data_IF_431342751614
#
_entry.id   IF_431342751614
#
_cell.length_a   1.000
_cell.length_b   1.000
_cell.length_c   1.000
_cell.angle_alpha   90.00
_cell.angle_beta   90.00
_cell.angle_gamma   90.00
#
_symmetry.space_group_name_H-M   'P 1'
#
loop_
_entity.id
_entity.type
_entity.pdbx_description
1 polymer ?
2 polymer ?
3 water ?
#
# COMPACT_ATOMS: atom_id res chain seq x y z
N UNK A 2 -6.19 -10.76 -17.65
CA UNK A 2 -6.17 -9.68 -16.77
C UNK A 2 -4.82 -8.96 -16.76
N UNK A 3 -4.73 -7.64 -16.78
CA UNK A 3 -3.43 -7.04 -16.61
C UNK A 3 -2.86 -7.43 -15.25
N UNK A 4 -1.56 -7.63 -15.20
CA UNK A 4 -0.94 -7.93 -13.94
C UNK A 4 0.50 -7.43 -13.97
N UNK A 5 0.99 -7.20 -12.77
CA UNK A 5 2.31 -6.64 -12.59
C UNK A 5 3.07 -7.36 -11.46
N UNK A 6 4.36 -7.62 -11.67
CA UNK A 6 5.20 -7.94 -10.53
C UNK A 6 5.31 -6.77 -9.58
N UNK A 7 5.50 -7.09 -8.30
CA UNK A 7 5.71 -6.14 -7.24
C UNK A 7 7.08 -6.41 -6.63
N UNK A 8 7.91 -5.42 -6.60
CA UNK A 8 9.31 -5.56 -6.23
C UNK A 8 9.51 -5.12 -4.80
N UNK A 9 9.93 -6.04 -3.93
CA UNK A 9 10.16 -5.72 -2.53
C UNK A 9 11.36 -4.82 -2.38
N UNK A 10 11.18 -3.68 -1.75
CA UNK A 10 12.23 -2.70 -1.54
C UNK A 10 12.71 -2.65 -0.10
N UNK A 11 11.97 -3.27 0.80
CA UNK A 11 12.23 -3.14 2.25
C UNK A 11 10.95 -2.50 2.85
N UNK A 12 10.89 -1.14 2.79
CA UNK A 12 9.72 -0.49 3.40
C UNK A 12 8.45 -0.58 2.60
N UNK A 13 8.56 -0.92 1.29
CA UNK A 13 7.48 -0.82 0.35
C UNK A 13 7.69 -1.86 -0.75
N UNK A 14 6.63 -2.04 -1.53
CA UNK A 14 6.67 -2.82 -2.76
C UNK A 14 6.47 -1.84 -3.93
N UNK A 15 7.38 -1.93 -4.89
CA UNK A 15 7.31 -1.09 -6.07
C UNK A 15 6.63 -1.76 -7.25
N UNK A 16 5.90 -0.97 -8.01
CA UNK A 16 5.33 -1.38 -9.29
C UNK A 16 6.01 -0.52 -10.36
N UNK A 17 6.34 -1.13 -11.49
CA UNK A 17 7.00 -0.44 -12.58
C UNK A 17 5.98 0.09 -13.54
N UNK A 18 6.20 1.38 -13.87
CA UNK A 18 5.32 1.91 -14.87
C UNK A 18 6.03 3.00 -15.67
N UNK A 19 5.63 3.10 -16.94
CA UNK A 19 6.31 4.06 -17.81
C UNK A 19 5.33 5.16 -18.19
N UNK A 20 5.85 6.36 -18.39
CA UNK A 20 5.02 7.54 -18.62
C UNK A 20 5.48 8.25 -19.87
N UNK A 21 4.51 8.61 -20.72
CA UNK A 21 4.76 9.56 -21.79
C UNK A 21 5.13 8.99 -23.10
N UNK A 22 5.30 9.88 -24.10
CA UNK A 22 5.60 9.42 -25.45
C UNK A 22 6.94 8.65 -25.54
N UNK A 23 7.85 9.03 -24.65
CA UNK A 23 9.18 8.43 -24.59
C UNK A 23 9.31 7.41 -23.45
N UNK A 24 8.17 7.00 -22.86
CA UNK A 24 8.11 5.86 -22.00
C UNK A 24 9.19 5.89 -20.89
N UNK A 25 9.15 6.99 -20.14
CA UNK A 25 10.07 7.21 -19.08
C UNK A 25 9.77 6.30 -17.92
N UNK A 26 10.73 5.45 -17.51
CA UNK A 26 10.49 4.38 -16.54
C UNK A 26 10.50 4.90 -15.10
N UNK A 27 9.49 4.46 -14.34
CA UNK A 27 9.36 4.76 -12.93
C UNK A 27 9.16 3.46 -12.15
N UNK A 28 9.56 3.47 -10.89
CA UNK A 28 9.15 2.44 -9.93
C UNK A 28 8.54 3.19 -8.76
N UNK A 29 7.26 2.94 -8.51
CA UNK A 29 6.48 3.70 -7.55
C UNK A 29 5.84 2.76 -6.55
N UNK A 30 5.54 3.28 -5.35
CA UNK A 30 4.93 2.43 -4.32
C UNK A 30 3.54 2.02 -4.78
N UNK A 31 3.21 0.72 -4.71
CA UNK A 31 1.84 0.28 -4.94
C UNK A 31 1.10 0.49 -3.62
N UNK A 32 0.17 1.44 -3.57
CA UNK A 32 -0.41 1.92 -2.32
C UNK A 32 -1.94 1.82 -2.32
N UNK A 33 -2.49 0.87 -1.58
CA UNK A 33 -3.92 0.77 -1.40
C UNK A 33 -4.44 1.75 -0.36
N UNK A 34 -3.55 2.47 0.31
CA UNK A 34 -3.90 3.48 1.29
C UNK A 34 -3.94 4.91 0.79
N UNK A 35 -3.80 5.12 -0.49
CA UNK A 35 -3.98 6.43 -1.10
C UNK A 35 -4.51 6.23 -2.51
N UNK A 36 -4.81 7.33 -3.20
CA UNK A 36 -5.61 7.24 -4.42
C UNK A 36 -5.06 8.03 -5.59
N UNK A 37 -3.96 8.75 -5.40
CA UNK A 37 -3.38 9.57 -6.45
C UNK A 37 -2.10 8.92 -6.93
N UNK A 38 -1.90 8.94 -8.25
CA UNK A 38 -0.64 8.56 -8.87
C UNK A 38 0.21 9.82 -9.04
N UNK A 39 1.47 9.77 -8.59
CA UNK A 39 2.37 10.86 -8.81
C UNK A 39 3.78 10.32 -9.01
N UNK A 40 4.56 11.12 -9.77
CA UNK A 40 5.92 10.81 -10.12
C UNK A 40 6.83 11.95 -9.69
N UNK A 41 8.11 11.60 -9.52
CA UNK A 41 9.12 12.58 -9.11
C UNK A 41 9.61 13.33 -10.37
N UNK A 42 9.38 14.64 -10.43
CA UNK A 42 9.93 15.40 -11.54
C UNK A 42 11.43 15.34 -11.53
N UNK A 43 12.06 15.29 -12.73
CA UNK A 43 13.50 15.27 -12.79
C UNK A 43 14.13 16.47 -12.09
N UNK A 44 13.47 17.60 -11.97
CA UNK A 44 13.99 18.77 -11.30
C UNK A 44 13.45 18.96 -9.88
N UNK A 45 12.85 17.91 -9.31
CA UNK A 45 12.25 18.06 -7.97
C UNK A 45 13.31 18.33 -6.93
N UNK A 46 12.85 18.94 -5.85
CA UNK A 46 13.65 19.04 -4.62
C UNK A 46 13.20 17.95 -3.64
N UNK A 47 14.07 16.98 -3.44
CA UNK A 47 13.86 15.91 -2.46
C UNK A 47 14.20 16.50 -1.09
N UNK A 48 13.37 16.32 -0.09
CA UNK A 48 13.67 16.83 1.22
C UNK A 48 14.62 15.93 1.99
N UNK A 49 14.63 14.62 1.68
CA UNK A 49 15.34 13.66 2.49
C UNK A 49 16.18 12.79 1.55
N UNK A 50 17.41 13.10 1.30
CA UNK A 50 18.31 12.34 0.50
C UNK A 50 17.84 12.27 -0.97
N UNK A 51 18.18 11.10 -1.59
CA UNK A 51 17.97 10.90 -3.00
C UNK A 51 16.65 10.21 -3.27
N UNK A 52 15.64 11.00 -3.64
CA UNK A 52 14.30 10.51 -3.97
C UNK A 52 14.14 10.18 -5.47
N UNK A 53 15.29 10.16 -6.15
CA UNK A 53 15.43 9.95 -7.54
C UNK A 53 16.24 8.74 -7.92
N UNK A 54 16.07 7.65 -7.16
CA UNK A 54 16.76 6.40 -7.48
C UNK A 54 15.78 5.44 -8.15
N UNK A 55 14.47 5.70 -8.08
CA UNK A 55 13.43 4.86 -8.62
C UNK A 55 12.76 5.49 -9.81
N UNK A 56 13.49 6.29 -10.55
CA UNK A 56 12.99 6.98 -11.75
C UNK A 56 12.68 8.42 -11.51
N UNK A 57 12.66 9.17 -12.62
CA UNK A 57 12.12 10.52 -12.62
C UNK A 57 11.36 10.74 -13.92
N UNK A 58 10.55 11.80 -13.92
CA UNK A 58 9.78 12.19 -15.07
C UNK A 58 10.14 13.60 -15.48
N UNK A 59 10.45 13.77 -16.76
CA UNK A 59 10.72 15.05 -17.35
C UNK A 59 9.53 15.37 -18.29
N UNK A 60 8.60 16.19 -17.87
CA UNK A 60 7.43 16.46 -18.70
C UNK A 60 7.81 17.03 -20.07
N UNK A 61 8.92 17.75 -20.13
CA UNK A 61 9.25 18.48 -21.35
C UNK A 61 9.56 17.59 -22.49
N UNK A 62 9.92 16.33 -22.24
CA UNK A 62 10.32 15.42 -23.32
C UNK A 62 9.23 14.47 -23.72
N UNK A 63 8.07 14.52 -23.06
CA UNK A 63 6.91 13.74 -23.52
C UNK A 63 5.98 14.62 -24.36
N UNK A 64 5.85 14.24 -25.67
CA UNK A 64 5.01 15.09 -26.55
C UNK A 64 3.57 14.99 -26.27
N UNK A 65 3.13 13.92 -25.51
CA UNK A 65 1.74 13.70 -25.16
C UNK A 65 1.38 14.27 -23.79
N UNK A 66 2.32 14.77 -23.01
CA UNK A 66 2.06 15.37 -21.69
C UNK A 66 1.29 16.65 -21.86
N UNK A 67 0.31 16.88 -21.01
CA UNK A 67 -0.32 18.16 -20.88
C UNK A 67 -0.45 18.51 -19.41
N UNK A 68 0.05 19.68 -19.00
CA UNK A 68 -0.21 20.10 -17.62
C UNK A 68 -1.65 20.51 -17.49
N UNK A 69 -2.25 20.20 -16.37
CA UNK A 69 -3.61 20.68 -16.04
C UNK A 69 -3.56 21.97 -15.27
N UNK A 70 -2.41 22.43 -14.80
CA UNK A 70 -2.28 23.72 -14.15
C UNK A 70 -2.73 23.79 -12.73
N UNK A 71 -3.40 22.81 -12.21
CA UNK A 71 -3.91 22.80 -10.87
C UNK A 71 -2.85 22.24 -9.92
N UNK A 72 -2.82 22.78 -8.72
CA UNK A 72 -1.76 22.30 -7.82
C UNK A 72 -2.23 21.07 -7.06
N UNK A 73 -1.19 20.31 -6.71
CA UNK A 73 -1.31 19.06 -5.98
C UNK A 73 -0.52 19.20 -4.67
N UNK A 74 -1.15 18.82 -3.56
CA UNK A 74 -0.44 18.65 -2.31
C UNK A 74 -1.13 17.45 -1.62
N UNK A 75 -0.31 16.71 -0.85
CA UNK A 75 -0.82 15.57 -0.10
C UNK A 75 0.12 15.36 1.09
N UNK A 76 -0.50 14.91 2.18
CA UNK A 76 0.23 14.49 3.39
C UNK A 76 -0.10 13.06 3.72
N UNK A 77 0.93 12.31 4.12
CA UNK A 77 0.79 10.91 4.45
C UNK A 77 0.94 10.67 5.93
N UNK A 78 0.57 9.46 6.37
CA UNK A 78 0.51 9.14 7.77
C UNK A 78 1.80 9.23 8.51
N UNK A 79 2.92 8.97 7.82
CA UNK A 79 4.24 9.08 8.38
C UNK A 79 4.80 10.52 8.40
N UNK A 80 3.96 11.46 8.03
CA UNK A 80 4.24 12.90 8.01
C UNK A 80 5.04 13.31 6.77
N UNK A 81 5.35 12.38 5.89
CA UNK A 81 5.89 12.76 4.59
C UNK A 81 4.81 13.44 3.76
N UNK A 82 5.23 14.15 2.73
CA UNK A 82 4.28 14.95 1.93
C UNK A 82 4.92 15.23 0.57
N UNK A 83 4.05 15.70 -0.34
CA UNK A 83 4.44 16.05 -1.69
C UNK A 83 3.67 17.27 -2.17
N UNK A 84 4.32 18.04 -3.04
CA UNK A 84 3.74 19.18 -3.73
C UNK A 84 4.07 19.06 -5.21
N UNK A 85 3.13 19.35 -6.09
CA UNK A 85 3.42 19.43 -7.50
C UNK A 85 2.27 20.03 -8.26
N UNK A 86 2.15 19.64 -9.53
CA UNK A 86 1.11 20.18 -10.41
C UNK A 86 0.53 18.99 -11.17
N UNK A 87 -0.80 18.95 -11.27
CA UNK A 87 -1.48 17.89 -12.00
C UNK A 87 -1.19 18.01 -13.49
N UNK A 88 -1.14 16.84 -14.14
CA UNK A 88 -1.03 16.74 -15.58
C UNK A 88 -1.72 15.45 -16.05
N UNK A 89 -1.57 15.20 -17.35
CA UNK A 89 -2.13 14.02 -17.96
C UNK A 89 -1.18 13.51 -19.01
N UNK A 90 -1.13 12.19 -19.18
CA UNK A 90 -0.28 11.56 -20.20
C UNK A 90 -0.74 10.10 -20.33
N UNK A 91 -0.05 9.42 -21.27
CA UNK A 91 -0.21 7.99 -21.44
C UNK A 91 0.65 7.26 -20.40
N UNK A 92 0.04 6.26 -19.75
CA UNK A 92 0.72 5.49 -18.72
C UNK A 92 0.70 4.02 -19.14
N UNK A 93 1.83 3.36 -18.95
CA UNK A 93 2.03 1.94 -19.23
C UNK A 93 2.19 1.20 -17.94
N UNK A 94 1.31 0.20 -17.71
CA UNK A 94 1.38 -0.61 -16.52
C UNK A 94 0.62 -1.89 -16.78
N UNK A 95 1.00 -2.97 -16.09
CA UNK A 95 0.25 -4.19 -16.15
C UNK A 95 0.25 -4.87 -17.51
N UNK A 96 1.20 -4.53 -18.39
CA UNK A 96 1.20 -5.02 -19.73
C UNK A 96 0.24 -4.29 -20.67
N UNK A 97 -0.39 -3.22 -20.21
CA UNK A 97 -1.30 -2.44 -21.04
C UNK A 97 -0.97 -0.94 -20.92
N UNK A 98 -1.86 -0.12 -21.44
CA UNK A 98 -1.67 1.33 -21.35
C UNK A 98 -3.02 1.98 -21.25
N UNK A 99 -3.03 3.19 -20.67
CA UNK A 99 -4.18 4.05 -20.58
C UNK A 99 -3.79 5.44 -21.05
N UNK A 100 -4.73 6.10 -21.76
CA UNK A 100 -4.44 7.40 -22.31
C UNK A 100 -5.13 8.50 -21.47
N UNK A 101 -4.50 9.69 -21.50
CA UNK A 101 -5.03 10.88 -20.88
C UNK A 101 -5.36 10.64 -19.38
N UNK A 102 -4.47 9.93 -18.70
CA UNK A 102 -4.65 9.69 -17.27
C UNK A 102 -4.09 10.86 -16.48
N UNK A 103 -4.88 11.33 -15.50
CA UNK A 103 -4.45 12.39 -14.59
C UNK A 103 -3.52 11.82 -13.50
N UNK A 104 -2.41 12.52 -13.32
CA UNK A 104 -1.41 12.17 -12.30
C UNK A 104 -0.69 13.47 -11.95
N UNK A 105 0.02 13.47 -10.82
CA UNK A 105 0.75 14.67 -10.42
C UNK A 105 2.23 14.55 -10.73
N UNK A 106 2.81 15.63 -11.21
CA UNK A 106 4.23 15.74 -11.45
C UNK A 106 4.77 16.57 -10.28
N UNK A 107 5.44 15.85 -9.38
CA UNK A 107 5.81 16.37 -8.06
C UNK A 107 7.19 17.03 -8.11
N UNK A 108 7.22 18.27 -7.62
CA UNK A 108 8.38 19.10 -7.62
C UNK A 108 9.00 19.29 -6.23
N UNK A 109 8.37 18.84 -5.17
CA UNK A 109 9.07 18.76 -3.88
C UNK A 109 8.38 17.66 -3.07
N UNK A 110 9.20 16.85 -2.42
CA UNK A 110 8.66 15.74 -1.64
C UNK A 110 9.63 15.30 -0.58
N UNK A 111 9.07 14.80 0.53
CA UNK A 111 9.81 14.08 1.54
C UNK A 111 9.59 12.57 1.48
N UNK A 112 8.84 12.11 0.49
CA UNK A 112 8.72 10.68 0.21
C UNK A 112 9.96 10.28 -0.61
N UNK A 113 10.32 8.98 -0.58
CA UNK A 113 11.54 8.56 -1.23
C UNK A 113 11.37 8.16 -2.71
N UNK A 114 10.14 8.15 -3.21
CA UNK A 114 9.86 7.76 -4.60
C UNK A 114 8.40 8.15 -4.85
N UNK A 115 7.99 8.02 -6.11
CA UNK A 115 6.58 8.26 -6.42
C UNK A 115 5.69 7.14 -5.92
N UNK A 116 4.37 7.37 -6.06
CA UNK A 116 3.35 6.51 -5.49
C UNK A 116 2.25 6.29 -6.52
N UNK A 117 1.85 5.01 -6.70
CA UNK A 117 0.64 4.67 -7.43
C UNK A 117 -0.44 4.35 -6.40
N UNK A 118 -1.24 5.37 -6.08
CA UNK A 118 -2.39 5.18 -5.21
C UNK A 118 -3.55 4.55 -5.98
N UNK A 119 -3.98 3.40 -5.52
CA UNK A 119 -5.04 2.61 -6.14
C UNK A 119 -6.28 2.51 -5.26
N UNK A 120 -6.42 3.42 -4.30
CA UNK A 120 -7.55 3.44 -3.42
C UNK A 120 -8.81 4.07 -4.02
N UNK A 121 -9.76 4.29 -3.13
CA UNK A 121 -11.08 4.79 -3.48
C UNK A 121 -11.01 6.25 -3.89
N UNK A 122 -11.96 6.71 -4.69
CA UNK A 122 -11.89 8.13 -5.06
C UNK A 122 -12.02 9.01 -3.82
N UNK A 123 -12.64 8.54 -2.73
CA UNK A 123 -12.84 9.34 -1.54
C UNK A 123 -11.52 9.75 -0.85
N UNK A 124 -10.39 9.10 -1.08
CA UNK A 124 -9.14 9.54 -0.52
C UNK A 124 -8.28 10.27 -1.54
N UNK A 125 -8.77 10.61 -2.72
CA UNK A 125 -7.99 11.49 -3.61
C UNK A 125 -7.76 12.83 -2.94
N UNK A 126 -6.55 13.36 -3.10
CA UNK A 126 -6.26 14.73 -2.67
C UNK A 126 -6.62 15.67 -3.82
N UNK A 127 -7.92 15.81 -4.09
CA UNK A 127 -8.43 16.58 -5.22
C UNK A 127 -9.87 16.94 -4.96
N UNK A 128 -10.29 18.08 -5.51
CA UNK A 128 -11.68 18.51 -5.44
C UNK A 128 -11.90 19.42 -6.64
N UNK A 129 -12.75 19.01 -7.61
CA UNK A 129 -13.59 17.86 -7.66
C UNK A 129 -12.83 16.53 -7.74
N UNK A 130 -13.51 15.42 -7.45
CA UNK A 130 -12.80 14.14 -7.68
C UNK A 130 -12.62 13.88 -9.18
N UNK A 131 -11.78 12.90 -9.48
CA UNK A 131 -11.40 12.57 -10.84
C UNK A 131 -11.21 11.06 -11.00
N UNK A 132 -11.04 10.62 -12.21
CA UNK A 132 -10.82 9.19 -12.46
C UNK A 132 -9.33 8.84 -12.19
N UNK A 133 -9.10 8.13 -11.08
CA UNK A 133 -7.76 7.65 -10.78
C UNK A 133 -7.50 6.35 -11.58
N UNK A 134 -6.30 5.77 -11.40
CA UNK A 134 -5.87 4.72 -12.31
C UNK A 134 -6.81 3.52 -12.35
N UNK A 135 -7.31 3.01 -11.21
CA UNK A 135 -8.22 1.86 -11.30
C UNK A 135 -9.50 2.19 -12.07
N UNK A 136 -10.06 3.38 -11.86
CA UNK A 136 -11.24 3.80 -12.59
C UNK A 136 -10.95 3.82 -14.09
N UNK A 137 -9.83 4.38 -14.49
CA UNK A 137 -9.50 4.48 -15.92
C UNK A 137 -9.24 3.13 -16.55
N UNK A 138 -8.59 2.21 -15.82
CA UNK A 138 -8.41 0.88 -16.34
C UNK A 138 -9.75 0.25 -16.73
N UNK A 139 -10.76 0.43 -15.90
CA UNK A 139 -12.10 -0.09 -16.20
C UNK A 139 -12.71 0.72 -17.37
N UNK A 140 -12.68 2.03 -17.29
CA UNK A 140 -13.34 2.88 -18.28
C UNK A 140 -12.80 2.64 -19.70
N UNK A 141 -11.51 2.35 -19.80
CA UNK A 141 -10.86 2.10 -21.10
C UNK A 141 -10.87 0.63 -21.47
N UNK A 142 -11.65 -0.19 -20.72
CA UNK A 142 -11.90 -1.55 -21.13
C UNK A 142 -10.79 -2.53 -20.88
N UNK A 143 -9.82 -2.14 -20.04
CA UNK A 143 -8.72 -3.08 -19.74
C UNK A 143 -9.20 -4.12 -18.71
N UNK A 144 -10.15 -3.77 -17.90
CA UNK A 144 -10.79 -4.66 -16.89
C UNK A 144 -12.29 -4.37 -16.91
N UNK A 145 -13.08 -5.34 -16.49
CA UNK A 145 -14.53 -5.19 -16.46
C UNK A 145 -15.04 -4.69 -15.13
N UNK A 146 -14.29 -4.91 -14.06
CA UNK A 146 -14.66 -4.57 -12.70
C UNK A 146 -13.48 -3.72 -12.09
N UNK A 147 -13.78 -2.66 -11.41
CA UNK A 147 -12.75 -1.91 -10.73
C UNK A 147 -12.42 -2.65 -9.41
N UNK A 148 -11.46 -3.57 -9.56
CA UNK A 148 -11.07 -4.47 -8.48
C UNK A 148 -9.67 -4.98 -8.80
N UNK A 149 -8.95 -5.44 -7.80
CA UNK A 149 -7.62 -5.99 -8.00
C UNK A 149 -7.28 -6.91 -6.83
N UNK A 150 -6.39 -7.85 -7.13
CA UNK A 150 -5.93 -8.81 -6.14
C UNK A 150 -4.49 -8.57 -5.81
N UNK A 151 -4.17 -8.66 -4.51
CA UNK A 151 -2.84 -8.42 -4.00
C UNK A 151 -2.25 -9.70 -3.39
N UNK A 152 -1.07 -10.03 -3.90
CA UNK A 152 -0.26 -11.19 -3.48
C UNK A 152 1.14 -10.67 -3.22
N UNK A 153 1.40 -10.16 -2.00
CA UNK A 153 2.74 -9.69 -1.72
C UNK A 153 3.78 -10.84 -1.72
N UNK A 154 3.32 -12.05 -1.49
CA UNK A 154 4.15 -13.23 -1.50
C UNK A 154 5.00 -13.32 -0.24
N UNK A 155 5.79 -14.39 -0.15
CA UNK A 155 6.45 -14.72 1.10
C UNK A 155 7.58 -13.75 1.41
N UNK A 156 7.98 -13.68 2.70
CA UNK A 156 9.22 -12.94 2.99
C UNK A 156 10.39 -13.59 2.23
N UNK A 157 11.13 -12.83 1.50
CA UNK A 157 12.22 -13.44 0.63
C UNK A 157 11.80 -13.77 -0.72
N UNK A 158 10.59 -13.72 -1.13
CA UNK A 158 10.24 -14.05 -2.49
C UNK A 158 10.88 -13.19 -3.63
N UNK A 159 11.48 -12.04 -3.87
CA UNK A 159 11.90 -10.95 -4.75
C UNK A 159 10.75 -10.11 -5.34
N UNK A 160 9.69 -10.84 -5.65
CA UNK A 160 8.52 -10.29 -6.30
C UNK A 160 7.21 -11.00 -5.86
N UNK A 161 6.24 -10.09 -5.59
CA UNK A 161 4.83 -10.30 -5.41
C UNK A 161 4.10 -10.00 -6.73
N UNK A 162 2.79 -9.97 -6.69
CA UNK A 162 1.96 -9.73 -7.88
C UNK A 162 0.73 -8.92 -7.50
N UNK A 163 0.35 -8.00 -8.40
CA UNK A 163 -1.00 -7.42 -8.38
C UNK A 163 -1.67 -7.81 -9.71
N UNK A 164 -2.90 -8.28 -9.63
CA UNK A 164 -3.70 -8.56 -10.82
C UNK A 164 -4.85 -7.55 -10.83
N UNK A 165 -4.94 -6.78 -11.91
CA UNK A 165 -6.04 -5.84 -12.08
C UNK A 165 -7.20 -6.55 -12.72
N UNK A 166 -8.36 -6.58 -12.03
CA UNK A 166 -9.55 -7.18 -12.57
C UNK A 166 -9.68 -8.66 -12.46
N UNK A 167 -8.70 -9.33 -11.85
CA UNK A 167 -8.66 -10.76 -11.81
C UNK A 167 -8.16 -11.26 -10.44
N UNK A 168 -8.32 -12.54 -10.24
CA UNK A 168 -8.03 -13.25 -8.98
C UNK A 168 -7.36 -14.56 -9.31
N UNK A 169 -6.26 -14.88 -8.62
CA UNK A 169 -5.57 -16.15 -8.79
C UNK A 169 -6.04 -17.12 -7.70
N UNK A 170 -7.00 -17.99 -8.10
CA UNK A 170 -7.61 -18.91 -7.18
C UNK A 170 -6.70 -20.02 -6.68
N UNK A 171 -5.48 -20.15 -7.26
CA UNK A 171 -4.52 -21.09 -6.75
C UNK A 171 -3.76 -20.58 -5.52
N UNK A 172 -3.88 -19.29 -5.20
CA UNK A 172 -2.96 -18.62 -4.27
C UNK A 172 -3.60 -18.32 -2.92
N UNK A 173 -4.68 -19.03 -2.55
CA UNK A 173 -5.19 -18.97 -1.22
C UNK A 173 -5.79 -20.29 -0.82
N UNK A 174 -5.91 -20.53 0.47
CA UNK A 174 -6.59 -21.67 1.05
C UNK A 174 -7.97 -21.31 1.50
N UNK A 175 -8.85 -22.30 1.61
CA UNK A 175 -10.19 -22.03 2.02
C UNK A 175 -10.87 -21.17 0.89
N UNK A 176 -11.88 -20.42 1.31
CA UNK A 176 -12.62 -19.53 0.48
C UNK A 176 -12.28 -18.11 0.81
N UNK A 177 -12.29 -17.23 -0.24
CA UNK A 177 -12.22 -15.83 0.02
C UNK A 177 -13.47 -15.42 0.85
N UNK A 178 -13.25 -14.67 1.90
CA UNK A 178 -14.33 -14.19 2.74
C UNK A 178 -14.47 -12.70 2.53
N UNK A 179 -15.65 -12.31 2.02
CA UNK A 179 -15.94 -10.93 1.69
C UNK A 179 -16.28 -10.10 2.90
N UNK A 180 -15.66 -8.93 3.04
CA UNK A 180 -15.91 -8.00 4.12
C UNK A 180 -16.40 -6.68 3.55
N UNK A 181 -17.45 -6.09 4.14
CA UNK A 181 -17.82 -4.73 3.76
C UNK A 181 -16.85 -3.75 4.31
N UNK A 182 -16.80 -2.55 3.72
CA UNK A 182 -15.96 -1.48 4.22
C UNK A 182 -16.64 -0.84 5.42
N UNK A 183 -15.83 -0.36 6.36
CA UNK A 183 -16.31 0.29 7.55
C UNK A 183 -15.81 1.76 7.66
N UNK A 184 -15.21 2.26 6.65
CA UNK A 184 -14.80 3.67 6.54
C UNK A 184 -15.52 4.35 5.47
N UNK A 185 -15.76 5.65 5.61
CA UNK A 185 -16.27 6.51 4.59
C UNK A 185 -15.31 6.81 3.41
N UNK A 186 -14.08 6.41 3.56
CA UNK A 186 -13.02 6.81 2.66
C UNK A 186 -11.97 5.78 2.38
N UNK A 187 -11.52 5.00 3.36
CA UNK A 187 -10.44 4.05 3.20
C UNK A 187 -10.97 2.67 2.80
N UNK A 188 -10.06 1.85 2.31
CA UNK A 188 -10.27 0.43 2.14
C UNK A 188 -9.99 -0.25 3.49
N UNK A 189 -10.98 -0.11 4.39
CA UNK A 189 -10.88 -0.52 5.78
C UNK A 189 -12.00 -1.50 6.11
N UNK A 190 -11.64 -2.53 6.88
CA UNK A 190 -12.56 -3.58 7.32
C UNK A 190 -12.54 -3.68 8.80
N UNK A 191 -13.58 -4.29 9.41
CA UNK A 191 -13.58 -4.46 10.85
C UNK A 191 -12.60 -5.55 11.27
N UNK A 192 -11.75 -5.24 12.24
CA UNK A 192 -10.94 -6.25 12.94
C UNK A 192 -11.73 -6.62 14.19
N UNK A 193 -12.07 -7.90 14.35
CA UNK A 193 -12.84 -8.37 15.49
C UNK A 193 -11.95 -8.64 16.70
N UNK A 194 -10.83 -9.31 16.52
CA UNK A 194 -9.96 -9.68 17.61
C UNK A 194 -8.61 -10.04 17.08
N UNK A 195 -7.63 -10.10 18.00
CA UNK A 195 -6.22 -10.38 17.68
C UNK A 195 -5.73 -11.34 18.76
N UNK A 196 -5.24 -12.52 18.38
CA UNK A 196 -4.64 -13.45 19.32
C UNK A 196 -3.13 -13.50 19.00
N UNK A 197 -2.33 -12.78 19.76
CA UNK A 197 -0.89 -12.65 19.53
C UNK A 197 -0.23 -13.74 20.42
N UNK A 198 0.13 -14.87 19.79
CA UNK A 198 0.79 -15.94 20.48
C UNK A 198 0.15 -16.33 21.80
N UNK A 199 -1.18 -16.37 21.84
CA UNK A 199 -1.93 -16.84 22.96
C UNK A 199 -2.50 -15.70 23.82
N UNK A 200 -2.02 -14.48 23.65
CA UNK A 200 -2.59 -13.33 24.37
C UNK A 200 -3.63 -12.78 23.50
N UNK A 201 -4.90 -13.02 23.82
CA UNK A 201 -5.97 -12.62 22.99
C UNK A 201 -6.63 -11.32 23.44
N UNK A 202 -7.09 -10.58 22.47
CA UNK A 202 -7.51 -9.20 22.73
C UNK A 202 -8.78 -8.94 21.81
N UNK A 203 -9.85 -8.45 22.38
CA UNK A 203 -10.91 -7.84 21.59
C UNK A 203 -10.43 -6.63 20.88
N UNK A 204 -10.98 -6.44 19.66
CA UNK A 204 -10.72 -5.25 18.83
C UNK A 204 -12.02 -4.55 18.61
N UNK A 205 -12.67 -4.83 17.49
CA UNK A 205 -13.94 -4.19 17.14
C UNK A 205 -13.77 -2.76 16.63
N UNK A 206 -12.84 -2.57 15.72
CA UNK A 206 -12.64 -1.28 15.08
C UNK A 206 -12.12 -1.56 13.66
N UNK A 207 -12.25 -0.55 12.77
CA UNK A 207 -11.77 -0.64 11.45
C UNK A 207 -10.25 -0.53 11.33
N UNK A 208 -9.71 -1.30 10.38
CA UNK A 208 -8.30 -1.24 10.03
C UNK A 208 -8.19 -1.02 8.51
N UNK A 209 -7.32 -0.09 8.12
CA UNK A 209 -7.03 0.12 6.70
C UNK A 209 -6.14 -1.03 6.24
N UNK A 210 -6.50 -1.66 5.12
CA UNK A 210 -5.76 -2.78 4.57
C UNK A 210 -4.79 -2.18 3.54
N UNK A 211 -3.57 -1.88 4.02
CA UNK A 211 -2.73 -0.89 3.35
C UNK A 211 -1.39 -1.44 2.88
N UNK A 212 -1.28 -1.71 1.57
CA UNK A 212 -0.04 -2.17 1.00
C UNK A 212 1.09 -1.15 1.10
N UNK A 213 0.79 0.14 1.22
CA UNK A 213 1.78 1.17 1.32
C UNK A 213 2.30 1.47 2.71
N UNK A 214 1.96 0.62 3.71
CA UNK A 214 2.52 0.77 5.03
C UNK A 214 3.37 -0.46 5.35
N UNK A 215 4.57 -0.25 5.89
CA UNK A 215 5.52 -1.33 6.10
C UNK A 215 5.06 -2.34 7.17
N UNK A 216 4.66 -1.80 8.32
CA UNK A 216 4.28 -2.60 9.47
C UNK A 216 2.82 -2.28 9.83
N UNK A 217 2.38 -2.61 11.06
CA UNK A 217 0.98 -2.52 11.42
C UNK A 217 0.82 -1.65 12.67
N UNK A 218 -0.29 -0.91 12.73
CA UNK A 218 -0.52 0.14 13.71
C UNK A 218 -1.90 -0.09 14.31
N UNK A 219 -1.98 -0.31 15.63
CA UNK A 219 -3.23 -0.60 16.29
C UNK A 219 -3.34 0.27 17.55
N UNK A 220 -4.54 0.38 18.11
CA UNK A 220 -4.70 1.26 19.27
C UNK A 220 -3.93 0.75 20.47
N UNK A 221 -3.59 1.69 21.36
CA UNK A 221 -2.97 1.36 22.63
C UNK A 221 -3.78 0.34 23.43
N UNK A 222 -5.12 0.35 23.31
CA UNK A 222 -5.93 -0.60 24.04
C UNK A 222 -5.52 -2.03 23.78
N UNK A 223 -5.00 -2.33 22.58
CA UNK A 223 -4.39 -3.61 22.27
C UNK A 223 -2.89 -3.65 22.50
N UNK A 224 -2.21 -2.64 21.99
CA UNK A 224 -0.74 -2.69 21.93
C UNK A 224 -0.08 -2.58 23.29
N UNK A 225 -0.67 -1.85 24.24
CA UNK A 225 -0.01 -1.67 25.51
C UNK A 225 0.35 -3.00 26.19
N UNK A 226 -0.62 -3.87 26.35
CA UNK A 226 -0.34 -5.14 27.07
C UNK A 226 0.61 -5.98 26.24
N UNK A 227 0.43 -6.00 24.92
CA UNK A 227 1.33 -6.80 24.10
C UNK A 227 2.74 -6.34 24.21
N UNK A 228 2.99 -5.01 24.30
CA UNK A 228 4.34 -4.52 24.46
C UNK A 228 4.96 -5.06 25.74
N UNK A 229 4.16 -5.07 26.81
CA UNK A 229 4.63 -5.63 28.08
C UNK A 229 4.96 -7.11 27.94
N UNK A 230 4.10 -7.86 27.27
CA UNK A 230 4.27 -9.32 27.16
C UNK A 230 5.47 -9.67 26.29
N UNK A 231 5.74 -8.95 25.24
CA UNK A 231 6.77 -9.34 24.27
C UNK A 231 8.09 -8.65 24.53
N UNK A 232 8.14 -7.66 25.40
CA UNK A 232 9.37 -6.93 25.64
C UNK A 232 9.65 -5.86 24.60
N UNK A 233 8.59 -5.22 24.09
CA UNK A 233 8.77 -4.07 23.20
C UNK A 233 8.86 -2.80 24.02
N UNK A 234 9.68 -1.86 23.57
CA UNK A 234 10.09 -0.71 24.39
C UNK A 234 10.27 0.52 23.52
N UNK A 235 9.81 1.66 24.02
CA UNK A 235 9.87 2.85 23.29
C UNK A 235 11.24 3.42 23.36
N UNK A 236 11.75 3.92 22.20
CA UNK A 236 13.04 4.63 22.16
C UNK A 236 12.90 5.74 21.15
N UNK A 237 13.65 6.87 21.36
CA UNK A 237 13.50 8.00 20.47
C UNK A 237 14.02 7.65 19.07
N UNK A 238 13.39 8.18 17.98
CA UNK A 238 13.73 7.82 16.59
C UNK A 238 14.21 9.06 15.86
N UNK A 239 14.11 10.15 16.52
CA UNK A 239 14.21 11.33 17.37
C UNK A 239 14.30 12.25 16.13
N UNK A 240 13.99 13.52 16.09
CA UNK A 240 13.35 14.26 17.16
C UNK A 240 11.82 14.35 17.01
N UNK A 241 11.28 14.35 18.18
CA UNK A 241 10.41 14.11 19.27
C UNK A 241 9.50 12.98 18.72
N UNK A 242 10.08 12.04 17.88
CA UNK A 242 9.21 10.84 17.81
C UNK A 242 9.84 9.70 18.54
N UNK A 243 9.15 8.63 18.75
CA UNK A 243 9.60 7.40 19.33
C UNK A 243 8.81 6.27 18.71
N UNK A 244 9.42 5.10 18.71
CA UNK A 244 8.74 3.85 18.22
C UNK A 244 9.11 2.76 19.14
N UNK A 245 8.29 1.70 19.06
CA UNK A 245 8.63 0.48 19.83
C UNK A 245 9.73 -0.29 19.10
N UNK A 246 10.77 -0.59 19.86
CA UNK A 246 11.83 -1.52 19.49
C UNK A 246 11.62 -2.83 20.17
N UNK A 247 12.35 -3.84 19.69
CA UNK A 247 12.31 -5.18 20.21
C UNK A 247 13.70 -5.79 19.97
N UNK A 248 14.07 -6.70 20.87
CA UNK A 248 15.33 -7.40 20.71
C UNK A 248 15.34 -8.12 19.36
N UNK A 249 16.42 -7.95 18.63
CA UNK A 249 16.48 -8.58 17.27
C UNK A 249 16.49 -10.10 17.39
N UNK A 250 16.84 -10.66 18.56
CA UNK A 250 17.01 -12.06 18.89
C UNK A 250 15.76 -12.55 19.56
N UNK A 251 14.70 -11.76 19.56
CA UNK A 251 13.44 -12.45 19.96
C UNK A 251 12.70 -13.35 18.90
C UNK A 253 8.98 -16.88 16.90
N UNK A 254 8.68 -17.54 18.10
CA UNK A 254 7.97 -18.84 17.89
C UNK A 254 6.46 -18.55 17.91
N UNK A 255 5.71 -19.26 17.02
CA UNK A 255 4.25 -19.13 16.98
C UNK A 255 3.82 -18.03 16.00
N UNK A 256 2.54 -17.61 16.20
CA UNK A 256 1.94 -16.72 15.29
C UNK A 256 0.93 -15.80 15.96
N UNK A 257 0.56 -14.80 15.22
CA UNK A 257 -0.50 -13.91 15.59
C UNK A 257 -1.66 -14.07 14.65
N UNK A 258 -2.85 -14.33 15.16
CA UNK A 258 -4.02 -14.49 14.33
C UNK A 258 -4.91 -13.28 14.46
N UNK A 259 -5.35 -12.81 13.30
CA UNK A 259 -6.21 -11.66 13.16
C UNK A 259 -7.58 -12.18 12.69
N UNK A 260 -8.62 -11.97 13.49
CA UNK A 260 -9.96 -12.40 13.16
C UNK A 260 -10.77 -11.19 12.73
N UNK A 261 -11.42 -11.32 11.59
CA UNK A 261 -12.26 -10.29 10.99
C UNK A 261 -13.72 -10.76 11.11
N UNK A 262 -14.65 -10.09 10.44
CA UNK A 262 -16.03 -10.54 10.45
C UNK A 262 -16.20 -11.77 9.55
N UNK A 263 -17.33 -12.46 9.72
CA UNK A 263 -17.71 -13.54 8.83
C UNK A 263 -16.78 -14.70 8.89
N UNK A 264 -16.05 -14.84 10.03
CA UNK A 264 -15.16 -15.97 10.23
C UNK A 264 -13.83 -15.87 9.55
N UNK A 265 -13.48 -14.78 8.91
CA UNK A 265 -12.17 -14.68 8.27
C UNK A 265 -11.08 -14.57 9.34
N UNK A 266 -10.01 -15.33 9.14
CA UNK A 266 -8.86 -15.34 10.04
C UNK A 266 -7.60 -15.45 9.22
N UNK A 267 -6.64 -14.57 9.51
CA UNK A 267 -5.34 -14.56 8.88
C UNK A 267 -4.30 -14.77 9.96
N UNK A 268 -3.41 -15.72 9.68
CA UNK A 268 -2.34 -16.01 10.65
C UNK A 268 -1.02 -15.52 10.13
N UNK A 269 -0.27 -14.85 11.03
CA UNK A 269 0.96 -14.20 10.65
C UNK A 269 2.09 -14.75 11.56
N UNK A 270 3.15 -15.33 11.00
CA UNK A 270 4.24 -15.82 11.87
C UNK A 270 4.83 -14.67 12.67
N UNK A 271 5.27 -14.98 13.90
CA UNK A 271 5.78 -13.95 14.78
C UNK A 271 7.07 -13.32 14.28
N UNK A 272 7.80 -13.97 13.40
CA UNK A 272 8.98 -13.36 12.79
C UNK A 272 8.64 -12.07 12.06
N UNK A 273 7.40 -11.89 11.59
CA UNK A 273 6.96 -10.66 10.94
C UNK A 273 6.90 -9.46 11.88
N UNK A 274 7.08 -9.70 13.18
CA UNK A 274 7.03 -8.65 14.17
C UNK A 274 8.41 -8.23 14.67
N UNK A 275 9.47 -8.73 14.04
CA UNK A 275 10.83 -8.26 14.35
C UNK A 275 11.42 -7.75 13.05
N UNK A 276 11.57 -6.45 12.91
CA UNK A 276 12.05 -5.84 11.66
C UNK A 276 13.39 -5.17 11.85
N UNK A 277 14.40 -5.62 11.09
CA UNK A 277 15.71 -4.89 11.24
C UNK A 277 15.83 -3.30 11.03
N UNK A 282 19.73 -2.80 16.11
CA UNK A 282 18.41 -2.40 16.44
C UNK A 282 17.30 -2.90 15.51
N UNK A 283 16.25 -3.40 16.10
CA UNK A 283 15.04 -3.90 15.43
C UNK A 283 13.80 -3.17 15.96
N UNK A 284 12.94 -2.74 15.05
CA UNK A 284 11.65 -2.25 15.52
C UNK A 284 10.63 -3.36 15.55
N UNK A 285 9.68 -3.20 16.47
CA UNK A 285 8.55 -4.10 16.59
C UNK A 285 7.62 -3.91 15.37
N UNK A 286 7.07 -5.00 14.88
CA UNK A 286 6.16 -4.90 13.75
C UNK A 286 4.74 -4.54 14.10
N UNK A 287 4.46 -4.29 15.37
CA UNK A 287 3.27 -3.57 15.82
C UNK A 287 3.73 -2.24 16.38
N UNK A 288 2.94 -1.21 16.09
CA UNK A 288 3.11 0.12 16.62
C UNK A 288 1.76 0.66 17.04
N UNK A 289 1.75 1.80 17.73
CA UNK A 289 0.52 2.38 18.18
C UNK A 289 -0.04 3.39 17.17
N UNK A 290 -1.27 3.13 16.71
CA UNK A 290 -1.97 4.09 15.87
C UNK A 290 -2.28 5.37 16.62
N UNK A 291 -2.51 5.27 17.94
CA UNK A 291 -2.73 6.46 18.74
C UNK A 291 -1.51 7.33 18.81
N UNK A 292 -0.37 6.78 19.17
CA UNK A 292 0.88 7.52 19.35
C UNK A 292 1.37 8.08 18.05
N UNK A 293 1.18 7.33 16.97
CA UNK A 293 1.66 7.75 15.66
C UNK A 293 0.62 8.60 14.89
N UNK A 294 -0.57 8.81 15.46
CA UNK A 294 -1.53 9.70 14.87
C UNK A 294 -1.95 9.22 13.47
N UNK A 295 -2.29 7.96 13.34
CA UNK A 295 -2.76 7.38 12.08
C UNK A 295 -3.98 6.58 12.35
N UNK A 296 -4.82 6.32 11.34
CA UNK A 296 -5.88 5.31 11.53
C UNK A 296 -5.21 3.96 11.82
N UNK A 297 -5.93 3.04 12.49
CA UNK A 297 -5.39 1.68 12.58
C UNK A 297 -5.15 1.12 11.16
N UNK A 298 -4.05 0.42 10.99
CA UNK A 298 -3.57 -0.05 9.69
C UNK A 298 -2.97 -1.44 9.84
N UNK A 299 -3.34 -2.33 8.92
CA UNK A 299 -2.61 -3.59 8.71
C UNK A 299 -1.77 -3.40 7.44
N UNK A 300 -0.46 -3.48 7.62
CA UNK A 300 0.49 -3.22 6.56
C UNK A 300 1.13 -4.48 6.00
N UNK A 301 2.31 -4.31 5.41
CA UNK A 301 2.91 -5.36 4.61
C UNK A 301 3.23 -6.63 5.40
N UNK A 302 3.61 -6.47 6.67
CA UNK A 302 3.94 -7.63 7.48
C UNK A 302 2.75 -8.55 7.71
N UNK A 303 1.53 -7.97 7.76
CA UNK A 303 0.29 -8.72 7.73
C UNK A 303 -0.01 -9.22 6.33
N UNK A 304 0.04 -8.32 5.34
CA UNK A 304 -0.44 -8.62 4.00
C UNK A 304 0.35 -9.69 3.29
N UNK A 305 1.62 -9.90 3.65
CA UNK A 305 2.36 -11.01 3.07
C UNK A 305 1.67 -12.34 3.33
N UNK A 306 0.82 -12.44 4.35
CA UNK A 306 0.20 -13.70 4.73
C UNK A 306 -1.26 -13.83 4.32
N UNK A 307 -1.74 -12.86 3.55
CA UNK A 307 -3.09 -12.86 3.06
C UNK A 307 -3.10 -12.78 1.53
N UNK A 308 -4.11 -13.39 0.93
CA UNK A 308 -4.52 -13.08 -0.43
C UNK A 308 -5.71 -12.14 -0.29
N UNK A 309 -5.63 -10.96 -0.95
CA UNK A 309 -6.63 -9.93 -0.73
C UNK A 309 -7.20 -9.48 -2.05
N UNK A 310 -8.54 -9.48 -2.15
CA UNK A 310 -9.23 -8.93 -3.34
C UNK A 310 -9.92 -7.63 -2.90
N UNK A 311 -9.48 -6.51 -3.45
CA UNK A 311 -10.06 -5.20 -3.21
C UNK A 311 -11.05 -4.95 -4.34
N UNK A 312 -12.34 -4.78 -4.00
CA UNK A 312 -13.35 -4.57 -5.00
C UNK A 312 -13.95 -3.19 -4.79
N UNK A 313 -13.50 -2.25 -5.60
CA UNK A 313 -13.88 -0.86 -5.47
C UNK A 313 -15.26 -0.57 -6.04
N UNK A 314 -15.77 -1.42 -6.91
CA UNK A 314 -17.14 -1.33 -7.37
C UNK A 314 -18.13 -1.77 -6.30
N UNK A 315 -17.86 -2.93 -5.68
CA UNK A 315 -18.73 -3.52 -4.69
C UNK A 315 -18.47 -2.88 -3.31
N UNK A 316 -17.38 -2.19 -3.12
CA UNK A 316 -16.96 -1.67 -1.84
C UNK A 316 -16.77 -2.79 -0.84
N UNK A 317 -15.91 -3.75 -1.19
CA UNK A 317 -15.58 -4.86 -0.33
C UNK A 317 -14.10 -5.15 -0.38
N UNK A 318 -13.62 -5.81 0.64
CA UNK A 318 -12.28 -6.40 0.69
C UNK A 318 -12.49 -7.86 1.08
N UNK A 319 -11.98 -8.79 0.26
CA UNK A 319 -12.10 -10.20 0.55
C UNK A 319 -10.74 -10.76 0.93
N UNK A 320 -10.74 -11.64 1.96
CA UNK A 320 -9.52 -12.12 2.58
C UNK A 320 -9.51 -13.64 2.61
N UNK A 321 -8.32 -14.22 2.44
CA UNK A 321 -8.10 -15.63 2.73
C UNK A 321 -6.61 -15.80 3.07
N UNK A 322 -6.31 -16.85 3.82
CA UNK A 322 -4.91 -17.17 4.11
C UNK A 322 -4.19 -17.44 2.80
N UNK A 323 -3.03 -16.81 2.60
CA UNK A 323 -2.29 -16.96 1.35
C UNK A 323 -1.80 -18.40 1.21
N UNK A 324 -1.67 -18.83 -0.03
CA UNK A 324 -1.01 -20.08 -0.42
C UNK A 324 0.15 -19.66 -1.33
N UNK A 325 1.39 -19.84 -0.85
CA UNK A 325 2.57 -19.53 -1.64
C UNK A 325 2.82 -20.65 -2.63
N UNK A 326 2.58 -20.37 -3.90
CA UNK A 326 2.73 -21.42 -4.92
C UNK A 326 2.91 -20.79 -6.28
N UNK A 327 3.69 -21.47 -7.11
CA UNK A 327 3.80 -21.12 -8.52
C UNK A 327 2.57 -21.53 -9.32
N UNK A 328 1.77 -22.41 -8.82
CA UNK A 328 0.55 -22.77 -9.49
C UNK A 328 -0.30 -21.49 -9.66
N UNK A 329 -1.10 -21.44 -10.76
CA UNK A 329 -1.86 -20.25 -11.08
C UNK A 329 -3.14 -20.64 -11.80
N UNK A 330 -4.23 -20.08 -11.36
CA UNK A 330 -5.55 -20.26 -11.97
C UNK A 330 -6.29 -18.92 -11.89
N UNK A 331 -6.10 -18.03 -12.88
CA UNK A 331 -6.64 -16.69 -12.80
C UNK A 331 -7.99 -16.63 -13.45
N UNK A 332 -8.93 -15.98 -12.82
CA UNK A 332 -10.28 -15.72 -13.34
C UNK A 332 -10.57 -14.21 -13.20
N UNK A 333 -11.48 -13.72 -14.01
CA UNK A 333 -11.91 -12.33 -13.88
C UNK A 333 -12.76 -12.18 -12.66
N UNK A 334 -12.65 -11.13 -11.87
CA UNK A 334 -13.35 -10.93 -10.58
C UNK A 334 -14.75 -10.80 -10.71
CA UNK B 1 9.19 2.26 7.85
C UNK B 1 8.31 3.46 7.45
N UNK B 2 7.44 3.24 6.50
CA UNK B 2 6.63 4.23 5.85
C UNK B 2 5.19 3.93 6.11
N UNK B 3 4.37 4.99 6.07
CA UNK B 3 2.91 4.90 6.27
C UNK B 3 2.28 5.81 5.22
N UNK B 4 1.65 5.18 4.21
CA UNK B 4 1.16 5.88 3.02
C UNK B 4 -1.56 7.40 3.76
N UNK B 5 -2.44 7.82 2.87
CA UNK B 5 -2.89 9.21 2.88
C UNK B 5 -3.68 9.50 4.13
N UNK B 6 -3.62 10.74 4.58
CA UNK B 6 -4.54 11.21 5.67
C UNK B 6 -7.95 11.62 3.74
#
# INVERSE_FOLDING_TARGET
SSPSSPLYFEGPSYGIRVSVGSNKQEQQVVLDTGSSDFWVVDSSASCQKGNCKQYGTFDPHSSTSFKSLGSSFSIGYGDKSSSIGTWGQDTIYLGGTSITNQRFADVTSTSVNQGILGVGRVETESANPPYDNVPITLKKQGKIKTNAYSLYLNSPGAATGTIIFGGVDNAKYSGKLIEEPLVSDRYLAVNLKSLNYNGDNSNAGFGVVVDSGTTISYLPDSIVDDLANKVGAYLEPVGLGNELYFIDCNANPQGSASFTFDNGAKITVPLSEFVLQSTANACVWGLQSSDRQNVPPILGDNFLRHAYVVFNLDKETVSLAQVKYTSASSVSAI
XVVXAX
#
